data_IF_183265167625
#
_entry.id   IF_183265167625
#
_cell.length_a   1.000
_cell.length_b   1.000
_cell.length_c   1.000
_cell.angle_alpha   90.00
_cell.angle_beta   90.00
_cell.angle_gamma   90.00
#
_symmetry.space_group_name_H-M   'P 1'
#
loop_
_entity.id
_entity.type
_entity.pdbx_description
1 polymer ?
#
# COMPACT_ATOMS: atom_id res chain seq x y z
N UNK A 1 -0.39 -15.48 23.50
CA UNK A 1 -0.38 -14.64 22.14
C UNK A 1 0.17 -13.06 22.85
N UNK A 2 0.50 -12.39 24.26
CA UNK A 2 0.80 -11.33 23.90
C UNK A 2 2.24 -11.58 24.30
N UNK A 3 2.82 -11.94 25.02
CA UNK A 3 4.17 -12.55 24.90
C UNK A 3 5.13 -12.92 23.12
N UNK A 4 4.14 -13.41 22.10
CA UNK A 4 4.71 -13.64 21.10
C UNK A 4 4.04 -11.78 20.24
N UNK A 5 3.82 -11.69 20.27
CA UNK A 5 2.88 -9.94 19.61
C UNK A 5 4.21 -8.86 20.72
N UNK A 6 5.17 -9.08 21.72
CA UNK A 6 5.96 -8.57 22.69
C UNK A 6 7.71 -8.60 21.73
N UNK A 7 7.91 -10.07 20.93
CA UNK A 7 8.58 -10.81 20.72
C UNK A 7 8.75 -10.35 19.28
N UNK A 8 7.75 -10.25 18.57
CA UNK A 8 7.34 -9.62 17.28
C UNK A 8 7.80 -8.49 16.74
N UNK A 9 6.91 -7.02 17.79
CA UNK A 9 7.72 -5.84 18.28
C UNK A 9 9.03 -5.79 18.13
N UNK A 10 9.31 -6.53 19.08
CA UNK A 10 11.25 -5.98 19.62
C UNK A 10 12.11 -6.73 18.59
N UNK A 11 11.46 -7.46 17.61
CA UNK A 11 12.38 -7.70 16.23
C UNK A 11 12.10 -6.62 14.92
N UNK A 12 10.73 -6.45 15.21
CA UNK A 12 10.57 -5.34 14.19
C UNK A 12 11.20 -4.37 14.35
N UNK A 13 11.40 -3.84 15.93
CA UNK A 13 12.16 -2.82 16.29
C UNK A 13 14.11 -2.49 15.12
N UNK A 14 14.35 -4.17 15.32
CA UNK A 14 15.59 -4.18 14.38
C UNK A 14 15.71 -4.10 13.27
N UNK A 15 14.45 -4.55 12.45
CA UNK A 15 14.61 -4.28 10.90
C UNK A 15 14.69 -2.93 10.20
N UNK A 16 15.64 -2.64 9.67
CA UNK A 16 15.38 -1.72 8.45
C UNK A 16 14.19 -1.23 7.95
N UNK A 17 13.71 -2.60 6.87
CA UNK A 17 12.74 -2.27 6.24
C UNK A 17 11.38 -1.89 7.33
N UNK A 18 10.70 -2.25 8.16
CA UNK A 18 9.80 -2.23 8.76
C UNK A 18 10.19 -0.50 9.86
N UNK A 19 11.17 0.00 10.15
CA UNK A 19 11.21 1.15 10.45
C UNK A 19 10.87 1.93 9.20
N UNK A 20 11.58 2.10 8.06
CA UNK A 20 11.31 2.74 7.05
C UNK A 20 9.59 2.89 6.51
N UNK A 21 9.00 2.00 7.04
CA UNK A 21 7.84 1.58 6.78
C UNK A 21 7.52 2.60 7.58
N UNK A 22 7.31 2.15 9.30
CA UNK A 22 6.81 2.82 10.30
C UNK A 22 7.14 4.49 10.51
N UNK A 23 8.48 4.75 9.72
CA UNK A 23 8.70 6.39 9.34
C UNK A 23 7.61 7.06 8.65
N UNK A 24 7.27 6.17 7.26
CA UNK A 24 6.30 6.94 6.80
C UNK A 24 5.04 6.87 6.63
N UNK A 25 4.69 5.81 7.54
CA UNK A 25 3.38 5.78 7.68
C UNK A 25 3.14 6.89 9.06
N UNK A 26 3.75 6.83 9.86
CA UNK A 26 3.52 7.81 10.80
C UNK A 26 3.79 9.62 10.35
N UNK A 27 4.61 9.36 9.21
CA UNK A 27 4.54 10.82 8.74
C UNK A 27 3.31 11.24 7.83
N UNK A 28 2.52 10.59 7.02
CA UNK A 28 2.00 10.74 6.12
C UNK A 28 0.40 10.70 7.00
N UNK A 29 0.73 9.52 7.61
CA UNK A 29 -0.97 9.44 8.54
C UNK A 29 -0.72 10.06 9.92
N UNK A 30 -0.08 11.45 9.90
CA UNK A 30 -0.07 11.86 11.21
C UNK A 30 -1.42 12.07 11.77
N UNK A 31 -1.64 12.17 13.12
CA UNK A 31 -2.81 12.18 13.72
C UNK A 31 -3.97 11.47 13.09
N UNK A 32 -3.52 10.63 12.58
CA UNK A 32 -4.71 9.33 11.89
C UNK A 32 -4.60 7.93 12.16
N UNK A 33 -5.26 7.34 12.39
CA UNK A 33 -5.35 5.50 12.76
C UNK A 33 -4.32 4.73 11.86
N UNK A 34 -4.67 5.32 10.44
CA UNK A 34 -3.63 4.66 9.65
C UNK A 34 -2.27 4.82 9.91
N UNK A 35 -1.70 6.03 10.47
CA UNK A 35 -0.47 6.20 10.96
C UNK A 35 -0.18 5.28 12.38
N UNK A 36 -1.00 4.11 12.97
CA UNK A 36 -0.71 3.35 14.15
C UNK A 36 -0.20 1.97 13.47
N UNK A 37 0.98 1.29 14.38
CA UNK A 37 1.38 0.06 13.89
C UNK A 37 0.50 -0.88 14.30
N UNK A 38 -0.06 -1.82 13.12
CA UNK A 38 -0.94 -3.14 13.47
C UNK A 38 -0.94 -4.13 14.88
N UNK A 39 0.41 -4.28 15.16
CA UNK A 39 0.35 -4.86 16.71
C UNK A 39 0.86 -4.30 17.14
N UNK A 40 0.43 -2.87 17.37
CA UNK A 40 0.05 -2.02 18.59
C UNK A 40 2.00 -1.52 19.17
N UNK A 41 1.95 -1.03 20.53
CA UNK A 41 3.15 -0.74 20.70
C UNK A 41 3.75 -1.62 22.15
N UNK A 42 5.00 -2.06 22.53
CA UNK A 42 4.97 -2.73 23.72
C UNK A 42 4.36 -2.09 24.63
N UNK A 43 3.83 -0.77 25.19
CA UNK A 43 3.38 -0.37 26.38
C UNK A 43 1.62 -0.44 25.93
N UNK A 44 1.68 -0.53 24.49
CA UNK A 44 0.01 -0.48 24.60
C UNK A 44 -0.23 -2.15 24.77
N UNK A 45 0.49 -3.27 24.58
CA UNK A 45 0.27 -4.57 24.45
C UNK A 45 0.61 -4.71 26.27
N UNK A 46 1.10 -4.04 26.62
CA UNK A 46 1.43 -4.37 28.59
C UNK A 46 -0.26 -3.99 29.23
N UNK A 47 -0.50 -2.69 28.41
CA UNK A 47 -2.17 -2.26 29.09
C UNK A 47 -3.38 -2.80 28.44
N UNK A 48 -3.45 -3.53 27.39
CA UNK A 48 -4.52 -4.25 27.52
C UNK A 48 -4.65 -5.47 28.35
N UNK A 49 -5.93 -5.53 28.69
CA UNK A 49 -6.80 -6.48 29.39
C UNK A 49 -7.26 -7.30 28.60
N UNK A 50 -8.45 -8.83 29.29
CA UNK A 50 -8.96 -9.31 28.84
C UNK A 50 -10.38 -8.81 28.51
N UNK A 51 -11.18 -7.76 29.25
CA UNK A 51 -12.06 -6.94 29.17
C UNK A 51 -12.26 -6.02 28.10
N UNK A 52 -11.09 -5.27 28.16
CA UNK A 52 -10.64 -4.62 26.42
C UNK A 52 -11.10 -5.43 25.42
N UNK A 53 -10.87 -6.63 25.09
CA UNK A 53 -11.08 -7.68 24.01
C UNK A 53 -12.02 -7.94 24.11
N UNK A 54 -13.05 -8.23 25.34
CA UNK A 54 -14.39 -8.34 24.87
C UNK A 54 -15.44 -7.69 24.72
N UNK A 55 -14.45 -6.20 24.79
CA UNK A 55 -16.02 -5.02 24.59
C UNK A 55 -15.17 -4.39 23.19
N UNK A 56 -14.04 -4.87 22.86
CA UNK A 56 -14.05 -5.00 21.25
C UNK A 56 -14.61 -5.59 20.31
N UNK A 57 -14.96 -6.55 20.89
CA UNK A 57 -15.30 -7.80 20.38
C UNK A 57 -16.73 -7.59 19.96
N UNK A 58 -17.36 -7.17 21.64
CA UNK A 58 -19.09 -7.12 21.28
C UNK A 58 -19.31 -5.46 20.40
N UNK A 59 -18.70 -4.58 20.25
CA UNK A 59 -18.70 -3.78 20.06
C UNK A 59 -18.35 -4.07 18.41
N UNK A 60 -17.51 -4.37 17.73
CA UNK A 60 -17.07 -4.50 16.37
C UNK A 60 -17.53 -6.12 15.96
N UNK A 61 -17.89 -7.43 16.02
CA UNK A 61 -18.28 -8.44 15.62
C UNK A 61 -20.00 -8.00 15.22
N UNK A 62 -20.60 -7.03 14.29
CA UNK A 62 -21.56 -7.01 14.40
C UNK A 62 -22.23 -7.29 12.67
N UNK A 63 -23.23 -7.81 12.44
CA UNK A 63 -23.79 -8.08 11.04
C UNK A 63 -23.50 -7.16 10.14
N UNK A 64 -23.97 -5.88 10.68
CA UNK A 64 -23.72 -4.58 9.75
C UNK A 64 -22.77 -4.15 9.09
N UNK A 65 -21.35 -4.61 9.67
CA UNK A 65 -20.02 -4.89 9.52
C UNK A 65 -19.37 -5.88 8.79
N UNK A 66 -19.94 -6.62 8.65
CA UNK A 66 -19.81 -8.19 8.01
C UNK A 66 -19.54 -8.16 6.55
N UNK A 67 -18.39 -8.70 5.42
CA UNK A 67 -18.42 -9.07 4.48
C UNK A 67 -17.75 -10.33 4.31
N UNK A 68 -18.43 -11.12 3.51
CA UNK A 68 -18.60 -12.74 3.12
C UNK A 68 -18.48 -12.70 1.69
N UNK A 69 -17.35 -13.76 1.10
CA UNK A 69 -17.26 -14.06 0.05
C UNK A 69 -17.25 -15.67 0.37
N UNK A 70 -18.16 -16.37 -0.32
CA UNK A 70 -18.04 -18.20 -0.49
C UNK A 70 -17.90 -18.67 -1.86
N UNK A 71 -17.31 -19.31 -2.07
CA UNK A 71 -16.53 -19.68 -3.35
C UNK A 71 -16.64 -21.73 -3.00
N UNK A 72 -17.00 -22.54 -3.39
CA UNK A 72 -16.63 -23.37 -3.54
C UNK A 72 -18.10 -24.81 -3.99
N UNK A 73 -18.13 -25.62 -3.70
CA UNK A 73 -19.11 -26.53 -4.12
C UNK A 73 -20.33 -26.38 -2.63
N UNK A 74 -20.91 -25.18 -2.43
CA UNK A 74 -22.08 -25.15 -1.93
C UNK A 74 -23.52 -24.51 -2.92
N UNK A 75 -24.63 -24.69 -2.65
CA UNK A 75 -25.49 -24.20 -2.97
C UNK A 75 -25.81 -22.58 -1.96
N UNK A 76 -26.52 -21.38 -3.01
CA UNK A 76 -26.98 -20.53 -2.41
C UNK A 76 -27.61 -20.85 -0.99
N UNK A 77 -28.36 -22.03 -0.93
CA UNK A 77 -29.21 -22.15 -0.05
C UNK A 77 -28.28 -22.96 1.56
N UNK A 78 -27.62 -23.61 1.17
CA UNK A 78 -26.83 -24.03 2.36
C UNK A 78 -25.66 -22.79 2.81
N UNK A 79 -24.98 -22.36 1.74
CA UNK A 79 -24.76 -21.25 2.47
C UNK A 79 -25.11 -20.48 3.49
N UNK A 80 -26.54 -19.71 2.92
CA UNK A 80 -27.25 -18.70 4.23
C UNK A 80 -27.36 -19.49 5.20
N UNK A 81 -27.91 -20.86 5.54
CA UNK A 81 -28.08 -21.66 6.30
C UNK A 81 -26.81 -21.68 7.39
N UNK A 82 -25.62 -21.49 6.80
CA UNK A 82 -24.83 -22.02 7.43
C UNK A 82 -23.81 -20.11 7.88
N UNK A 83 -24.38 -19.09 7.18
CA UNK A 83 -24.49 -17.98 7.79
C UNK A 83 -25.08 -17.37 8.96
N UNK A 84 -26.03 -17.82 8.60
CA UNK A 84 -27.34 -17.67 9.89
C UNK A 84 -26.82 -18.63 11.10
N UNK A 85 -26.02 -19.67 10.88
CA UNK A 85 -25.55 -20.35 12.23
C UNK A 85 -24.66 -19.86 12.71
N UNK A 86 -23.58 -19.13 11.94
CA UNK A 86 -22.53 -18.72 12.46
C UNK A 86 -22.56 -17.17 12.85
N UNK A 87 -23.21 -16.52 12.35
CA UNK A 87 -23.23 -15.05 12.46
C UNK A 87 -24.46 -14.60 12.96
N UNK A 88 -25.89 -15.27 12.67
CA UNK A 88 -27.10 -14.70 13.12
C UNK A 88 -27.09 -14.61 14.80
N UNK A 89 -26.34 -14.92 15.85
CA UNK A 89 -26.15 -14.29 17.17
C UNK A 89 -25.32 -13.02 17.36
N UNK A 90 -24.95 -12.22 16.03
CA UNK A 90 -23.80 -11.13 16.37
C UNK A 90 -24.64 -9.77 16.28
N UNK A 91 -24.37 -9.15 17.27
CA UNK A 91 -25.28 -7.45 17.08
C UNK A 91 -25.52 -7.15 15.56
N UNK A 92 -26.90 -6.68 15.46
CA UNK A 92 -27.04 -5.99 14.64
C UNK A 92 -26.15 -4.70 13.79
N UNK A 93 -25.69 -3.77 14.89
CA UNK A 93 -25.08 -2.67 14.88
C UNK A 93 -24.29 -2.85 16.07
N UNK A 94 -22.98 -1.71 15.80
CA UNK A 94 -21.92 -1.67 16.89
C UNK A 94 -21.34 0.11 16.41
N UNK A 95 -19.70 -0.57 17.33
CA UNK A 95 -19.34 1.10 16.56
C UNK A 95 -19.03 1.18 15.03
N UNK A 96 -19.34 2.42 14.80
CA UNK A 96 -18.90 2.54 13.24
C UNK A 96 -18.21 3.58 13.04
N UNK A 97 -16.72 3.92 12.92
CA UNK A 97 -15.82 4.93 13.01
C UNK A 97 -16.90 5.63 11.55
N UNK A 98 -17.34 6.47 10.92
CA UNK A 98 -17.98 7.44 10.41
C UNK A 98 -16.42 8.35 10.01
N UNK A 99 -15.32 7.97 9.81
CA UNK A 99 -14.52 8.69 9.54
C UNK A 99 -14.42 9.14 7.78
N UNK A 100 -14.16 10.41 7.29
CA UNK A 100 -14.31 11.09 6.40
C UNK A 100 -13.10 10.60 5.66
N UNK A 101 -13.47 11.47 4.14
CA UNK A 101 -11.90 10.80 3.42
C UNK A 101 -10.76 11.73 3.83
N UNK A 102 -9.46 11.31 4.62
CA UNK A 102 -7.99 11.71 4.73
C UNK A 102 -7.89 11.94 3.82
N UNK A 103 -6.96 13.40 3.76
CA UNK A 103 -5.91 13.67 2.63
C UNK A 103 -4.66 13.50 3.44
N UNK A 104 -3.73 12.74 2.80
CA UNK A 104 -2.88 12.49 3.49
C UNK A 104 -1.26 13.62 3.13
N UNK A 105 -0.63 14.01 4.28
CA UNK A 105 0.47 14.99 4.25
C UNK A 105 1.55 14.65 3.81
N UNK A 106 1.03 15.29 2.34
CA UNK A 106 2.88 14.88 1.62
C UNK A 106 3.48 16.13 1.55
N UNK A 107 4.35 16.22 2.03
CA UNK A 107 5.15 17.12 2.38
C UNK A 107 6.38 17.71 1.43
N UNK A 108 6.22 16.79 -0.06
CA UNK A 108 7.77 17.36 -0.73
C UNK A 108 8.88 17.22 0.05
N UNK A 109 9.67 16.70 0.57
CA UNK A 109 9.87 16.49 2.00
C UNK A 109 10.93 15.16 1.77
N UNK A 110 12.09 15.35 2.09
CA UNK A 110 13.15 14.36 2.25
C UNK A 110 13.40 14.42 3.96
N UNK A 111 13.18 13.17 4.77
CA UNK A 111 13.23 12.70 5.80
C UNK A 111 14.15 11.34 6.06
N UNK A 112 15.38 11.44 6.91
CA UNK A 112 16.17 10.20 7.59
C UNK A 112 16.18 10.08 9.16
N UNK A 113 15.55 8.84 9.28
CA UNK A 113 16.02 8.43 10.88
C UNK A 113 17.18 7.82 10.64
N UNK A 114 18.45 8.47 10.74
CA UNK A 114 19.69 7.27 10.62
C UNK A 114 20.15 6.46 11.30
N UNK A 115 20.42 5.56 10.75
CA UNK A 115 21.07 4.02 11.12
C UNK A 115 22.46 3.40 10.87
N UNK A 116 22.65 2.64 11.15
CA UNK A 116 24.29 2.73 11.04
C UNK A 116 24.37 1.10 10.21
N UNK A 117 23.68 0.93 8.90
CA UNK A 117 23.35 0.03 8.17
C UNK A 117 24.08 -0.16 6.69
N UNK A 118 24.29 -1.15 6.30
CA UNK A 118 24.79 -1.27 4.58
C UNK A 118 24.50 -0.87 3.73
N UNK A 119 23.18 -0.58 4.01
CA UNK A 119 21.65 -0.20 2.51
C UNK A 119 21.49 0.50 3.40
N UNK A 120 20.81 1.95 2.45
CA UNK A 120 19.68 3.12 3.23
C UNK A 120 18.40 1.84 2.67
N UNK A 121 17.08 2.13 3.42
CA UNK A 121 15.94 1.70 2.81
C UNK A 121 14.83 2.89 2.42
N UNK A 122 14.92 3.12 1.69
CA UNK A 122 13.75 4.08 1.02
C UNK A 122 12.46 3.85 0.41
N UNK A 123 11.32 4.53 1.18
CA UNK A 123 10.04 4.75 0.84
C UNK A 123 9.76 5.69 0.38
N UNK A 124 8.65 6.07 -0.57
CA UNK A 124 8.51 7.44 -1.63
C UNK A 124 7.10 7.14 -1.62
N UNK A 125 6.56 8.17 -0.94
CA UNK A 125 5.01 8.43 -1.18
C UNK A 125 4.49 9.83 -1.95
N UNK A 126 3.59 9.45 -2.95
CA UNK A 126 2.34 10.47 -3.21
C UNK A 126 1.79 10.46 -3.25
N UNK A 127 0.65 11.62 -3.82
CA UNK A 127 -0.57 11.37 -4.11
C UNK A 127 -1.42 10.34 -4.80
N UNK A 128 -2.64 9.81 -4.26
CA UNK A 128 -3.00 8.43 -5.38
C UNK A 128 -3.91 8.77 -5.66
N UNK A 129 -4.56 7.39 -6.42
CA UNK A 129 -6.23 7.61 -6.53
C UNK A 129 -7.14 6.89 -6.38
N UNK A 130 -8.38 7.07 -5.67
CA UNK A 130 -9.26 6.50 -4.99
C UNK A 130 -9.74 5.19 -6.16
N UNK A 131 -10.58 4.19 -5.56
CA UNK A 131 -10.63 3.18 -6.21
C UNK A 131 -11.65 3.40 -7.65
N UNK A 132 -12.90 4.21 -6.91
CA UNK A 132 -13.75 4.67 -7.35
C UNK A 132 -13.45 5.81 -8.36
N UNK A 133 -12.54 6.54 -9.07
CA UNK A 133 -12.37 7.35 -10.08
C UNK A 133 -12.48 6.97 -11.22
N UNK A 134 -12.84 7.77 -11.87
CA UNK A 134 -13.21 7.47 -13.31
C UNK A 134 -11.27 7.27 -14.10
N UNK A 135 -10.34 7.83 -13.68
CA UNK A 135 -9.18 7.09 -14.26
C UNK A 135 -8.57 6.05 -13.41
N UNK A 136 -8.79 5.62 -12.65
CA UNK A 136 -8.36 4.24 -12.16
C UNK A 136 -7.54 3.52 -13.01
N UNK A 137 -8.27 3.15 -13.79
CA UNK A 137 -7.87 1.71 -15.19
C UNK A 137 -6.50 2.05 -15.53
N UNK A 138 -6.46 3.81 -16.27
CA UNK A 138 -5.70 4.24 -16.50
C UNK A 138 -3.93 4.30 -15.89
N UNK A 139 -4.37 4.65 -14.41
CA UNK A 139 -3.51 5.20 -13.34
C UNK A 139 -3.03 3.26 -12.93
N UNK A 140 -3.59 2.21 -13.27
CA UNK A 140 -2.86 0.79 -12.87
C UNK A 140 -2.36 0.60 -13.99
N UNK A 141 -2.86 0.70 -15.64
CA UNK A 141 -1.95 0.62 -16.51
C UNK A 141 -0.76 1.82 -16.27
N UNK A 142 -0.78 2.91 -15.99
CA UNK A 142 0.47 4.06 -15.67
C UNK A 142 1.71 3.13 -14.70
N UNK A 143 0.86 2.86 -13.70
CA UNK A 143 1.91 2.06 -12.73
C UNK A 143 2.54 1.39 -12.69
N UNK A 144 1.72 0.27 -13.73
CA UNK A 144 2.59 -1.19 -13.84
C UNK A 144 3.60 -0.38 -15.04
N UNK A 145 3.43 0.10 -16.10
CA UNK A 145 4.75 0.15 -16.85
C UNK A 145 5.89 1.36 -15.76
N UNK A 146 5.28 1.94 -15.34
CA UNK A 146 6.48 2.83 -13.89
C UNK A 146 6.94 1.90 -13.17
N UNK A 147 6.68 1.11 -12.39
CA UNK A 147 7.19 0.10 -11.13
C UNK A 147 6.42 -0.82 -10.99
N UNK A 148 5.25 -1.32 -11.08
CA UNK A 148 4.57 -2.51 -11.03
C UNK A 148 4.41 -4.00 -11.77
N UNK A 149 5.33 -3.54 -13.12
CA UNK A 149 5.46 -4.85 -13.95
C UNK A 149 6.28 -5.24 -13.75
N UNK A 150 7.30 -5.77 -12.80
CA UNK A 150 8.36 -6.47 -12.17
C UNK A 150 9.61 -5.68 -13.21
N UNK A 151 10.19 -6.88 -13.90
CA UNK A 151 11.67 -6.58 -14.57
C UNK A 151 10.94 -5.40 -15.83
N UNK A 152 10.18 -5.83 -16.23
CA UNK A 152 9.87 -4.61 -17.76
C UNK A 152 9.42 -3.58 -17.32
N UNK A 153 9.38 -3.27 -15.73
CA UNK A 153 8.89 -1.89 -15.67
C UNK A 153 10.19 -0.88 -16.16
N UNK A 154 9.86 0.63 -16.06
CA UNK A 154 10.79 1.66 -16.35
C UNK A 154 11.58 1.51 -15.13
N UNK A 155 11.09 1.69 -13.71
CA UNK A 155 12.07 1.93 -12.55
C UNK A 155 12.89 0.72 -12.53
N UNK A 156 12.69 -0.83 -12.68
CA UNK A 156 13.29 -1.98 -12.65
C UNK A 156 14.88 -1.94 -13.74
N UNK A 157 14.45 -1.24 -14.79
CA UNK A 157 15.53 -1.35 -16.01
C UNK A 157 15.87 0.16 -16.00
N UNK A 158 15.88 1.09 -15.26
CA UNK A 158 16.94 2.38 -15.21
C UNK A 158 17.39 1.84 -14.50
N UNK A 159 17.41 1.98 -13.23
CA UNK A 159 17.74 1.63 -11.25
C UNK A 159 18.54 0.35 -11.45
N UNK A 160 17.63 -0.69 -11.72
CA UNK A 160 17.95 -2.00 -11.59
C UNK A 160 19.30 -2.47 -12.77
N UNK A 161 18.59 -2.71 -13.65
CA UNK A 161 19.33 -3.03 -14.61
C UNK A 161 20.50 -2.36 -15.32
N UNK A 162 19.84 -1.35 -15.53
CA UNK A 162 21.47 -0.55 -16.50
C UNK A 162 22.06 -0.23 -15.66
N UNK A 163 22.18 0.42 -14.75
CA UNK A 163 23.03 1.25 -13.51
C UNK A 163 22.95 0.41 -12.40
N UNK A 164 22.95 -1.00 -11.67
CA UNK A 164 22.82 -1.84 -10.75
C UNK A 164 22.50 -1.09 -9.47
N UNK A 165 21.97 0.02 -9.18
CA UNK A 165 22.05 0.96 -8.21
C UNK A 165 20.98 0.15 -6.73
N UNK A 166 20.18 -0.68 -7.26
CA UNK A 166 19.53 -1.77 -5.95
C UNK A 166 19.07 -2.72 -6.68
N UNK A 167 18.99 -3.82 -6.19
CA UNK A 167 18.36 -5.40 -6.49
C UNK A 167 16.97 -5.46 -6.71
N UNK A 168 16.20 -4.53 -6.17
CA UNK A 168 14.90 -4.16 -6.36
C UNK A 168 14.22 -2.94 -6.50
N UNK A 169 13.48 -2.35 -7.21
CA UNK A 169 12.19 -1.36 -6.42
C UNK A 169 10.94 -1.58 -7.14
N UNK A 170 9.87 -1.33 -6.70
CA UNK A 170 8.47 -1.42 -7.43
C UNK A 170 7.82 -0.12 -6.76
N UNK A 171 6.68 0.09 -7.75
CA UNK A 171 5.56 1.04 -7.75
C UNK A 171 4.14 0.73 -7.05
N UNK A 172 3.40 1.12 -6.31
CA UNK A 172 1.83 0.38 -6.13
C UNK A 172 1.14 1.77 -6.23
N UNK A 173 0.14 1.49 -6.45
CA UNK A 173 -1.34 2.16 -5.88
C UNK A 173 -2.16 1.57 -4.75
N UNK A 174 -2.14 1.75 -3.51
CA UNK A 174 -2.72 1.88 -2.43
C UNK A 174 -3.76 2.63 -2.10
N UNK A 175 -5.13 2.12 -2.65
CA UNK A 175 -6.59 2.51 -2.35
C UNK A 175 -6.85 1.77 -1.23
N UNK A 176 -6.82 3.10 0.00
CA UNK A 176 -7.64 2.73 1.60
C UNK A 176 -8.90 3.03 1.61
N UNK A 177 -10.20 2.68 2.60
CA UNK A 177 -10.95 3.17 2.72
C UNK A 177 -11.14 4.62 2.95
N UNK A 178 -10.51 5.66 3.09
CA UNK A 178 -10.83 6.46 3.35
C UNK A 178 -9.54 7.35 2.53
N UNK A 179 -8.33 6.75 1.64
CA UNK A 179 -7.30 7.48 1.58
C UNK A 179 -7.10 6.94 -0.06
N UNK A 180 -6.02 7.46 -0.71
CA UNK A 180 -5.36 6.51 -1.52
C UNK A 180 -3.54 7.06 -1.55
N UNK A 181 -2.68 6.25 -2.21
CA UNK A 181 -1.55 6.53 -2.34
C UNK A 181 -1.25 6.21 -3.77
N UNK A 182 0.07 6.66 -4.17
CA UNK A 182 1.33 6.30 -4.97
C UNK A 182 2.09 6.33 -4.68
N UNK A 183 3.02 4.63 -4.20
CA UNK A 183 3.94 5.08 -3.26
C UNK A 183 5.09 3.98 -4.30
N UNK A 184 6.21 4.33 -4.10
CA UNK A 184 7.40 3.45 -4.55
C UNK A 184 8.45 3.28 -3.19
N UNK A 185 9.45 2.13 -3.44
CA UNK A 185 10.28 1.44 -2.18
C UNK A 185 11.42 1.07 -3.11
N UNK A 186 12.49 0.81 -2.36
CA UNK A 186 13.85 0.27 -2.97
C UNK A 186 14.49 0.35 -1.83
N UNK A 187 15.82 -0.18 -1.52
CA UNK A 187 17.06 -0.16 -0.60
C UNK A 187 18.50 -0.88 -1.68
N UNK A 188 19.52 0.53 -1.71
CA UNK A 188 20.03 0.81 -1.98
C UNK A 188 21.76 0.85 -1.02
N UNK A 189 22.90 0.55 -1.72
CA UNK A 189 23.77 0.95 -0.72
C UNK A 189 23.97 2.67 -0.43
N UNK A 190 24.19 3.13 0.69
CA UNK A 190 24.71 4.27 1.25
C UNK A 190 24.62 5.33 0.02
N UNK A 191 25.79 4.98 -0.56
CA UNK A 191 27.05 5.51 -1.79
C UNK A 191 25.94 5.82 -2.75
N UNK A 192 25.03 4.73 -2.80
CA UNK A 192 24.13 5.08 -4.65
C UNK A 192 23.01 5.11 -3.90
N UNK A 193 22.48 5.65 -3.10
CA UNK A 193 20.96 6.02 -2.64
C UNK A 193 20.67 7.11 -2.87
N UNK A 194 21.41 8.01 -3.16
CA UNK A 194 21.34 9.65 -3.92
C UNK A 194 20.68 9.12 -5.92
N UNK A 195 21.94 8.82 -6.07
CA UNK A 195 21.74 8.70 -7.49
C UNK A 195 20.39 7.54 -7.92
N UNK A 196 20.33 6.57 -7.02
CA UNK A 196 18.44 6.27 -7.40
C UNK A 196 17.94 6.90 -7.23
N UNK A 197 17.53 8.04 -6.00
CA UNK A 197 16.13 8.52 -5.88
C UNK A 197 16.25 9.75 -7.25
N UNK A 198 17.49 10.37 -7.34
CA UNK A 198 17.72 10.84 -8.74
C UNK A 198 16.70 10.29 -9.96
N UNK A 199 17.53 9.49 -10.25
CA UNK A 199 17.06 8.69 -11.47
C UNK A 199 15.71 8.37 -11.13
N UNK A 200 15.17 7.47 -10.02
CA UNK A 200 13.75 7.84 -9.71
C UNK A 200 12.87 8.99 -10.68
N UNK A 201 13.23 10.05 -9.54
CA UNK A 201 12.53 11.46 -10.25
C UNK A 201 12.89 11.37 -11.11
N UNK A 202 13.73 11.74 -12.47
CA UNK A 202 13.97 11.58 -13.64
C UNK A 202 12.80 10.80 -14.24
N UNK A 203 12.40 9.26 -13.81
CA UNK A 203 11.61 8.72 -14.53
C UNK A 203 9.84 9.15 -14.82
N UNK A 204 10.01 9.23 -13.05
CA UNK A 204 8.65 9.92 -12.86
C UNK A 204 8.47 10.76 -13.52
N UNK A 205 9.18 11.98 -13.73
CA UNK A 205 8.99 13.36 -14.78
C UNK A 205 8.53 13.12 -16.31
N UNK A 206 9.49 11.99 -16.66
CA UNK A 206 10.01 11.68 -17.96
C UNK A 206 8.34 10.69 -18.39
N UNK A 207 8.10 10.36 -17.11
CA UNK A 207 6.51 9.30 -17.84
C UNK A 207 5.36 10.66 -17.60
N UNK A 208 5.55 12.10 -16.71
CA UNK A 208 4.51 12.52 -16.81
C UNK A 208 4.79 13.63 -18.12
N UNK A 209 5.21 14.05 -18.61
CA UNK A 209 5.99 14.67 -19.52
C UNK A 209 6.14 14.50 -20.98
N UNK A 210 6.61 12.96 -21.22
CA UNK A 210 6.09 12.18 -22.30
C UNK A 210 5.12 11.31 -22.44
N UNK A 211 4.83 10.03 -21.23
CA UNK A 211 4.06 9.78 -21.29
C UNK A 211 4.29 8.37 -21.81
N UNK A 212 3.76 7.04 -21.93
CA UNK A 212 3.90 5.83 -22.00
C UNK A 212 3.84 5.76 -23.48
N UNK A 213 4.90 4.61 -24.32
CA UNK A 213 4.78 4.43 -25.58
C UNK A 213 3.84 3.23 -25.55
N UNK A 214 3.60 3.24 -27.07
CA UNK A 214 2.36 2.17 -28.35
C UNK A 214 2.35 0.72 -27.35
N UNK A 215 4.14 0.40 -27.72
CA UNK A 215 4.42 -1.14 -26.72
C UNK A 215 4.24 -1.06 -25.22
N UNK A 216 4.66 -0.40 -24.74
CA UNK A 216 4.56 -0.37 -23.15
C UNK A 216 2.67 -0.66 -22.71
N UNK A 217 1.98 0.34 -23.40
CA UNK A 217 0.59 0.44 -22.91
C UNK A 217 0.15 -0.81 -23.33
N UNK A 218 0.81 -1.34 -24.60
CA UNK A 218 0.02 -2.96 -25.03
C UNK A 218 0.34 -4.33 -24.52
N UNK A 219 1.79 -3.76 -24.02
CA UNK A 219 2.35 -5.55 -23.27
C UNK A 219 1.63 -5.01 -21.41
N UNK A 220 1.53 -3.99 -21.19
CA UNK A 220 0.69 -3.60 -20.24
C UNK A 220 -0.77 -4.42 -19.85
N UNK A 221 -1.57 -3.81 -20.99
CA UNK A 221 -2.83 -4.42 -21.39
C UNK A 221 -2.57 -5.55 -21.25
N UNK A 222 -1.72 -6.37 -22.21
CA UNK A 222 -2.04 -7.96 -22.48
C UNK A 222 -1.65 -8.88 -21.52
N UNK A 223 -0.44 -8.23 -20.37
CA UNK A 223 -1.12 -8.60 -18.79
C UNK A 223 -1.35 -8.65 -18.22
N UNK A 224 -1.82 -7.43 -17.54
CA UNK A 224 -2.91 -7.35 -16.38
C UNK A 224 -4.26 -7.55 -17.08
N UNK A 225 -4.19 -8.15 -18.61
CA UNK A 225 -5.58 -9.16 -18.77
C UNK A 225 -5.76 -10.60 -18.36
N UNK A 226 -4.14 -10.92 -18.90
CA UNK A 226 -3.90 -12.17 -19.31
C UNK A 226 -3.32 -12.90 -17.61
N UNK A 227 -3.07 -11.92 -16.69
CA UNK A 227 -2.91 -12.49 -15.01
C UNK A 227 -4.21 -12.80 -14.45
N UNK A 228 -5.43 -12.32 -14.62
CA UNK A 228 -6.49 -12.03 -13.80
C UNK A 228 -7.00 -13.53 -13.94
N UNK A 229 -6.89 -14.59 -14.73
CA UNK A 229 -6.74 -15.85 -15.15
C UNK A 229 -5.82 -16.93 -13.66
N UNK A 230 -5.11 -15.78 -13.18
CA UNK A 230 -3.74 -16.44 -12.45
C UNK A 230 -4.24 -16.41 -11.12
N UNK A 231 -4.78 -14.95 -10.98
CA UNK A 231 -5.30 -14.61 -9.79
C UNK A 231 -6.88 -15.11 -9.33
N UNK A 232 -7.31 -16.64 -10.09
CA UNK A 232 -8.87 -17.18 -9.64
C UNK A 232 -8.30 -18.70 -9.51
N UNK A 233 -7.01 -19.15 -9.36
CA UNK A 233 -7.17 -20.42 -9.90
C UNK A 233 -7.22 -21.40 -8.51
N UNK A 234 -8.11 -20.86 -7.56
CA UNK A 234 -8.24 -21.55 -6.06
C UNK A 234 -9.58 -21.08 -5.83
N UNK A 235 -10.30 -21.62 -5.05
CA UNK A 235 -11.86 -21.07 -4.29
C UNK A 235 -11.10 -20.06 -3.25
N UNK A 236 -9.77 -20.34 -2.69
CA UNK A 236 -9.37 -19.22 -2.04
C UNK A 236 -9.14 -18.12 -2.44
N UNK A 237 -8.38 -18.26 -3.62
CA UNK A 237 -8.42 -16.93 -4.13
C UNK A 237 -9.86 -16.22 -5.13
N UNK A 238 -10.84 -17.20 -5.49
CA UNK A 238 -11.95 -16.56 -6.04
C UNK A 238 -12.43 -15.78 -4.69
N UNK A 239 -12.79 -16.32 -3.37
CA UNK A 239 -13.15 -15.78 -2.32
C UNK A 239 -12.24 -14.41 -1.79
N UNK A 240 -11.49 -14.54 -1.87
CA UNK A 240 -10.38 -13.18 -1.26
C UNK A 240 -10.67 -12.39 -2.43
N UNK A 241 -10.43 -12.62 -3.48
CA UNK A 241 -11.00 -11.72 -4.56
C UNK A 241 -12.24 -10.68 -4.45
N UNK A 242 -13.43 -11.87 -4.38
CA UNK A 242 -14.47 -11.39 -4.13
C UNK A 242 -14.94 -10.60 -3.10
N UNK A 243 -14.19 -10.84 -1.99
CA UNK A 243 -14.62 -10.03 -0.68
C UNK A 243 -13.80 -8.86 -0.91
N UNK A 244 -12.35 -8.67 -1.62
CA UNK A 244 -11.35 -7.23 -1.92
C UNK A 244 -12.33 -6.63 -2.94
N UNK A 245 -13.33 -7.04 -3.54
CA UNK A 245 -14.05 -6.21 -4.68
C UNK A 245 -15.53 -5.56 -3.47
N UNK A 246 -16.06 -6.46 -2.79
CA UNK A 246 -16.99 -5.38 -1.77
C UNK A 246 -15.67 -4.73 -0.62
N UNK A 247 -14.97 -4.97 -0.21
CA UNK A 247 -14.08 -3.69 0.49
C UNK A 247 -13.83 -2.40 -0.71
N UNK A 248 -13.87 -2.96 -1.73
CA UNK A 248 -13.58 -1.77 -2.96
C UNK A 248 -14.82 -1.12 -3.42
N UNK A 249 -16.12 -1.46 -2.58
CA UNK A 249 -17.85 -0.78 -3.21
C UNK A 249 -17.68 -1.88 -4.37
N UNK A 250 -17.13 -2.44 -4.92
CA UNK A 250 -17.67 -2.99 -6.75
C UNK A 250 -18.20 -4.23 -6.68
N UNK A 251 -19.08 -4.46 -7.28
CA UNK A 251 -19.93 -5.73 -7.60
C UNK A 251 -19.70 -6.82 -7.58
N UNK A 252 -19.88 -8.28 -8.18
CA UNK A 252 -18.66 -9.70 -8.57
C UNK A 252 -19.21 -9.30 -9.70
N UNK A 253 -19.81 -8.98 -10.66
CA UNK A 253 -19.56 -8.91 -11.99
C UNK A 253 -18.69 -7.92 -12.57
N UNK A 254 -18.44 -7.16 -11.84
CA UNK A 254 -16.59 -6.59 -12.35
C UNK A 254 -15.71 -7.26 -12.44
N UNK A 255 -15.55 -8.56 -12.85
CA UNK A 255 -14.47 -9.57 -12.78
C UNK A 255 -14.59 -9.80 -14.83
N UNK A 256 -16.09 -9.42 -15.14
CA UNK A 256 -16.19 -10.28 -16.13
C UNK A 256 -16.29 -8.82 -17.36
N UNK A 257 -16.44 -7.52 -16.55
CA UNK A 257 -16.26 -6.52 -17.58
C UNK A 257 -14.92 -5.45 -17.16
N UNK A 258 -14.07 -5.66 -16.47
CA UNK A 258 -12.35 -5.27 -15.71
C UNK A 258 -11.63 -5.37 -17.15
N UNK A 259 -11.71 -6.47 -18.11
CA UNK A 259 -10.61 -6.57 -19.11
C UNK A 259 -11.51 -5.70 -20.13
N UNK A 260 -12.73 -5.58 -20.18
CA UNK A 260 -13.46 -4.85 -21.17
C UNK A 260 -12.60 -3.14 -21.01
N UNK A 261 -12.51 -2.86 -19.79
CA UNK A 261 -12.98 -1.78 -19.29
C UNK A 261 -11.33 -0.93 -19.38
N UNK A 262 -10.38 -1.63 -19.07
CA UNK A 262 -8.73 -1.97 -19.05
C UNK A 262 -8.56 -1.68 -20.88
N UNK A 263 -9.24 -2.17 -21.72
CA UNK A 263 -8.81 -2.31 -22.88
C UNK A 263 -9.28 -0.74 -24.00
N UNK A 264 -10.43 -0.23 -22.98
CA UNK A 264 -10.91 1.12 -23.76
C UNK A 264 -9.62 2.36 -23.17
N UNK A 265 -9.02 1.71 -22.08
CA UNK A 265 -7.91 3.16 -22.14
C UNK A 265 -7.45 3.59 -22.96
N UNK A 266 -6.94 4.86 -23.14
CA UNK A 266 -6.19 5.25 -24.39
C UNK A 266 -4.53 5.63 -23.67
N UNK A 267 -3.66 5.71 -24.61
CA UNK A 267 -2.71 6.84 -24.49
C UNK A 267 -2.80 7.85 -24.40
N UNK A 268 -3.36 8.57 -24.20
CA UNK A 268 -3.49 10.09 -24.32
C UNK A 268 -4.33 10.32 -22.41
N UNK A 269 -5.63 8.95 -22.34
CA UNK A 269 -5.67 8.53 -20.80
C UNK A 269 -4.33 8.71 -19.76
N UNK A 270 -3.23 7.29 -20.14
CA UNK A 270 -2.36 7.42 -19.41
C UNK A 270 -1.31 8.33 -18.90
N UNK A 271 -0.95 9.27 -20.09
CA UNK A 271 -0.31 10.75 -20.21
C UNK A 271 -1.08 11.55 -19.25
N UNK A 272 -3.05 11.85 -19.34
CA UNK A 272 -3.01 12.50 -18.34
C UNK A 272 -3.08 12.29 -17.13
N UNK A 273 -2.97 10.91 -16.36
CA UNK A 273 -3.00 10.33 -15.62
C UNK A 273 -1.87 10.34 -14.98
N UNK A 274 -0.52 9.96 -15.69
CA UNK A 274 0.75 10.29 -15.36
C UNK A 274 1.22 11.78 -14.84
N UNK A 275 1.05 13.13 -15.84
CA UNK A 275 0.52 14.48 -15.75
C UNK A 275 -0.51 14.60 -14.33
N UNK A 276 -1.39 13.95 -13.58
CA UNK A 276 -1.83 14.41 -12.56
C UNK A 276 -1.35 13.93 -11.72
N UNK A 277 -0.14 12.32 -11.49
CA UNK A 277 -0.35 11.46 -10.50
C UNK A 277 1.36 12.01 -9.99
N UNK A 278 1.95 11.97 -11.12
CA UNK A 278 3.68 11.91 -10.87
C UNK A 278 4.01 13.30 -10.87
N UNK A 279 3.50 13.97 -10.13
CA UNK A 279 4.73 15.30 -9.04
C UNK A 279 5.74 14.81 -8.79
N UNK A 280 7.17 14.67 -9.50
CA UNK A 280 8.24 14.68 -8.88
C UNK A 280 8.54 15.32 -7.38
N UNK A 281 8.40 16.13 -8.25
CA UNK A 281 8.76 17.54 -6.95
C UNK A 281 8.12 17.83 -5.24
N UNK A 282 6.77 16.99 -5.82
CA UNK A 282 5.87 16.95 -4.12
C UNK A 282 5.99 15.47 -3.72
N UNK A 283 7.40 14.63 -4.06
CA UNK A 283 7.66 13.21 -2.93
C UNK A 283 8.21 13.30 -1.82
N UNK A 284 7.07 12.59 -1.25
CA UNK A 284 7.82 12.63 0.28
C UNK A 284 8.54 10.92 0.61
N UNK A 285 9.68 10.98 0.57
CA UNK A 285 11.06 10.31 0.84
C UNK A 285 11.34 10.15 2.16
N UNK A 286 11.22 8.81 2.78
CA UNK A 286 11.52 8.38 4.00
C UNK A 286 12.86 7.54 3.85
N UNK A 287 14.25 7.95 4.69
CA UNK A 287 14.90 6.56 4.24
C UNK A 287 15.75 6.80 6.04
N UNK A 288 15.94 5.41 5.89
CA UNK A 288 16.55 4.35 7.03
C UNK A 288 17.91 4.43 6.96
N UNK A 289 19.08 4.40 7.09
CA UNK A 289 20.18 4.58 7.18
C UNK A 289 21.32 5.54 7.05
N UNK A 290 22.14 5.75 6.12
CA UNK A 290 23.21 6.36 6.53
C UNK A 290 23.59 6.94 4.83
N UNK A 291 22.51 7.64 3.99
CA UNK A 291 22.87 7.64 2.96
C UNK A 291 23.67 9.13 2.46
N UNK A 292 24.77 8.63 1.62
CA UNK A 292 25.77 9.65 1.27
C UNK A 292 24.74 10.90 0.16
N UNK A 293 25.80 11.80 0.64
CA UNK A 293 25.44 13.11 -0.43
C UNK A 293 24.09 13.85 -0.56
N UNK A 294 22.88 13.18 0.15
CA UNK A 294 21.67 13.81 0.79
C UNK A 294 21.68 14.50 2.12
N UNK A 295 21.38 15.80 1.81
CA UNK A 295 20.90 16.47 3.16
C UNK A 295 19.30 16.61 2.91
N UNK A 296 18.85 15.65 4.41
CA UNK A 296 17.15 15.60 4.74
C UNK A 296 16.77 16.84 5.00
N UNK A 297 15.80 17.49 4.92
CA UNK A 297 14.93 18.31 5.30
C UNK A 297 14.47 18.19 6.54
N UNK A 298 14.35 16.49 6.94
CA UNK A 298 13.70 16.36 8.42
C UNK A 298 15.00 15.24 8.52
N UNK A 299 15.65 15.22 9.98
CA UNK A 299 16.30 14.24 10.62
C UNK A 299 15.38 13.73 11.81
N UNK A 300 15.19 12.36 11.47
CA UNK A 300 14.51 11.79 12.99
C UNK A 300 15.37 11.44 13.79
N UNK A 301 15.30 11.93 15.03
CA UNK A 301 15.63 11.30 16.47
C UNK A 301 15.54 9.76 16.61
N UNK A 302 14.01 9.42 16.50
CA UNK A 302 12.92 8.20 16.50
C UNK A 302 11.90 7.92 15.57
N UNK A 303 12.04 7.36 15.32
CA UNK A 303 11.15 6.73 14.15
C UNK A 303 9.28 7.73 14.66
N UNK A 304 8.53 8.17 13.87
CA UNK A 304 7.43 8.39 14.29
C UNK A 304 6.53 6.90 14.68
N UNK A 305 5.49 7.73 15.53
CA UNK A 305 4.53 6.65 16.27
C UNK A 305 5.38 5.59 17.30
N UNK A 306 6.59 5.89 17.66
CA UNK A 306 7.15 4.65 18.63
C UNK A 306 6.83 5.73 19.77
N UNK A 307 5.85 5.56 20.78
CA UNK A 307 6.01 5.91 22.05
C UNK A 307 7.15 5.21 22.85
N UNK A 308 7.57 5.82 23.90
CA UNK A 308 8.69 5.21 24.77
C UNK A 308 7.72 4.12 25.56
N UNK A 309 7.88 3.01 26.26
CA UNK A 309 7.38 2.56 27.58
C UNK A 309 7.62 3.64 28.65
N UNK A 310 6.54 4.20 29.04
CA UNK A 310 7.02 5.10 30.07
C UNK A 310 7.80 4.55 31.09
N UNK A 311 9.08 4.98 32.09
CA UNK A 311 9.91 4.95 32.67
C UNK A 311 9.44 4.56 33.95
N UNK A 312 9.04 3.74 34.05
CA UNK A 312 8.65 3.51 35.87
C UNK A 312 9.00 4.03 36.40
#
# INVERSE_FOLDING_TARGET
MRNANVAQIQHDLGDPAWLVARAFNGMVFEGHPYGLPGAGHLASMAAITRQDLVDYTASQFVRSGLKLAIAGDITEDEAARLVDKAFGALPAEGESEKSGFFLPKYTGKTILFPLNTPQTQINIGAAGIPRDDKDWHAAVIMNYILGGGSFDARLMREIREKRGLTYGIYSSLQSMRQTALLTAGFAASNEKAKEAIDVLKDEWKRMAEEGATEVEITDAKAYLTGSLLLELTSTGDISSTLNGLQRDGLDADYINRRNAELMKVTPDDVKRVAQRLLKADELTIVMVGKPEGIKPDILLDRPPGMKEPEKK
#
